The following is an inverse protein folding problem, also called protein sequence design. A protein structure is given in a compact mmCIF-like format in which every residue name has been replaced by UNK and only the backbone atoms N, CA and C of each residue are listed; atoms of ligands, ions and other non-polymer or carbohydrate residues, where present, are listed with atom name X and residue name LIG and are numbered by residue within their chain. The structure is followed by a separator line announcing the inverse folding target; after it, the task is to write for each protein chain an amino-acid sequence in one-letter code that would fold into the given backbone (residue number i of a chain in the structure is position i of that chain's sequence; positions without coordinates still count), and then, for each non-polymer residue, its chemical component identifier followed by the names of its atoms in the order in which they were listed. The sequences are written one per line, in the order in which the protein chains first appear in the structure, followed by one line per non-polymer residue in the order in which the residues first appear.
data_IF_236993828953
#
_entry.id   IF_236993828953
#
_cell.length_a   1.000
_cell.length_b   1.000
_cell.length_c   1.000
_cell.angle_alpha   90.00
_cell.angle_beta   90.00
_cell.angle_gamma   90.00
#
_symmetry.space_group_name_H-M   'P 1'
#
loop_
_entity.id
_entity.type
_entity.pdbx_description
1 polymer ?
#
# COMPACT_ATOMS: atom_id res chain seq x y z
N UNK A 1 -26.17 -0.09 16.72
CA UNK A 1 -24.60 -0.02 16.63
C UNK A 1 -24.29 1.25 15.06
N UNK A 2 -23.15 1.46 15.19
CA UNK A 2 -22.30 2.19 14.23
C UNK A 2 -22.36 1.76 12.75
N UNK A 3 -22.27 0.28 12.64
CA UNK A 3 -22.34 -0.34 11.16
C UNK A 3 -23.87 -0.28 10.46
N UNK A 4 -24.95 0.32 11.46
CA UNK A 4 -26.15 0.05 10.69
C UNK A 4 -26.49 1.35 10.46
N UNK A 5 -25.89 2.68 10.38
CA UNK A 5 -26.08 3.77 9.91
C UNK A 5 -26.10 3.66 8.57
N UNK A 6 -26.76 4.44 7.99
CA UNK A 6 -26.58 5.11 6.47
C UNK A 6 -25.33 5.68 6.04
N UNK A 7 -24.72 6.07 6.69
CA UNK A 7 -23.25 6.81 7.00
C UNK A 7 -22.33 5.48 6.08
N UNK A 8 -22.60 4.53 7.39
CA UNK A 8 -21.40 3.30 7.10
C UNK A 8 -21.22 2.71 5.81
N UNK A 9 -22.61 2.88 5.39
CA UNK A 9 -23.14 2.30 3.75
C UNK A 9 -22.10 3.19 2.94
N UNK A 10 -21.95 4.60 2.89
CA UNK A 10 -21.31 4.74 1.80
C UNK A 10 -19.82 5.12 2.49
N UNK A 11 -19.69 4.88 3.75
CA UNK A 11 -18.04 4.80 4.16
C UNK A 11 -17.46 3.29 3.83
N UNK A 12 -18.28 2.34 3.46
CA UNK A 12 -17.84 0.89 3.12
C UNK A 12 -17.75 0.94 1.17
N UNK A 13 -18.69 1.91 0.80
CA UNK A 13 -18.50 2.27 -0.87
C UNK A 13 -17.11 2.79 -0.70
N UNK A 14 -16.49 3.88 -0.24
CA UNK A 14 -15.57 4.37 -0.63
C UNK A 14 -13.91 3.15 -0.16
N UNK A 15 -14.48 2.73 0.69
CA UNK A 15 -13.26 2.12 1.28
C UNK A 15 -12.82 1.04 -0.45
N UNK A 16 -14.08 0.23 -1.07
CA UNK A 16 -13.53 -0.38 -1.99
C UNK A 16 -13.35 0.95 -3.10
N UNK A 17 -13.76 1.78 -3.62
CA UNK A 17 -13.69 2.77 -4.66
C UNK A 17 -11.63 3.07 -4.38
N UNK A 18 -11.70 3.52 -3.06
CA UNK A 18 -9.89 3.41 -2.39
C UNK A 18 -9.19 1.90 -3.08
N UNK A 19 -9.67 1.20 -3.00
CA UNK A 19 -8.75 0.05 -2.81
C UNK A 19 -8.81 -0.37 -4.68
N UNK A 20 -9.72 0.36 -5.30
CA UNK A 20 -9.57 0.23 -7.03
C UNK A 20 -8.54 1.55 -7.34
N UNK A 21 -8.48 2.57 -6.71
CA UNK A 21 -7.46 3.14 -7.40
C UNK A 21 -6.54 2.97 -7.00
N UNK A 22 -5.91 2.68 -5.49
CA UNK A 22 -4.44 2.13 -5.23
C UNK A 22 -4.12 0.67 -6.15
N UNK A 23 -5.20 -0.25 -6.35
CA UNK A 23 -4.57 -1.26 -7.33
C UNK A 23 -4.08 -0.77 -8.96
N UNK A 24 -4.95 0.34 -9.47
CA UNK A 24 -5.13 0.91 -10.63
C UNK A 24 -3.64 1.61 -10.66
N UNK A 25 -3.51 2.33 -9.78
CA UNK A 25 -1.86 3.51 -9.27
C UNK A 25 -0.84 2.05 -9.13
N UNK A 26 -0.84 1.06 -8.70
CA UNK A 26 0.15 -0.06 -8.39
C UNK A 26 0.39 -0.30 -9.95
N UNK A 27 -0.97 -0.74 -10.60
CA UNK A 27 -0.82 -1.59 -12.19
C UNK A 27 0.22 -0.55 -13.24
N UNK A 28 -0.48 0.72 -12.96
CA UNK A 28 0.01 1.94 -13.65
C UNK A 28 1.60 2.43 -13.90
N UNK A 29 2.39 2.24 -12.08
CA UNK A 29 3.66 2.26 -11.95
C UNK A 29 4.41 1.05 -11.96
N UNK A 30 4.11 -0.20 -12.15
CA UNK A 30 4.63 -1.65 -12.80
C UNK A 30 4.74 -2.58 -11.63
N UNK A 31 3.77 -2.37 -10.29
CA UNK A 31 3.61 -3.38 -9.77
C UNK A 31 2.52 -4.17 -10.03
N UNK A 32 2.71 -5.57 -10.21
CA UNK A 32 1.35 -6.23 -10.44
C UNK A 32 0.68 -6.18 -9.52
N UNK A 33 -1.31 -6.81 -9.77
CA UNK A 33 -1.57 -6.97 -9.09
C UNK A 33 -2.13 -8.70 -9.13
N UNK A 34 -2.37 -9.33 -7.99
CA UNK A 34 -1.85 -10.91 -8.28
C UNK A 34 -3.63 -11.60 -9.43
N UNK A 35 -4.62 -10.73 -9.16
CA UNK A 35 -6.17 -10.44 -9.80
C UNK A 35 -6.39 -9.68 -10.84
N UNK A 36 -5.39 -8.14 -11.02
CA UNK A 36 -5.64 -7.59 -12.30
C UNK A 36 -6.43 -6.61 -11.17
N UNK A 37 -6.85 -6.37 -10.18
CA UNK A 37 -7.73 -5.29 -9.62
C UNK A 37 -7.97 -5.99 -8.34
N UNK A 38 -9.11 -5.34 -7.43
CA UNK A 38 -9.89 -5.48 -6.68
C UNK A 38 -11.13 -5.60 -6.26
N UNK A 39 -12.52 -6.14 -5.67
CA UNK A 39 -13.58 -6.02 -5.72
C UNK A 39 -13.94 -5.75 -4.04
N UNK A 40 -12.72 -5.66 -2.67
CA UNK A 40 -13.32 -5.64 -1.86
C UNK A 40 -12.23 -4.32 -1.20
N UNK A 41 -11.36 -4.53 -0.19
CA UNK A 41 -10.76 -3.81 0.97
C UNK A 41 -9.27 -3.77 0.82
N UNK A 42 -9.17 -4.77 0.21
CA UNK A 42 -7.81 -5.02 0.19
C UNK A 42 -7.24 -5.61 -1.52
N UNK A 43 -5.78 -5.82 -1.69
CA UNK A 43 -5.36 -6.49 -2.60
C UNK A 43 -4.01 -6.90 -2.70
N UNK A 44 -3.88 -7.96 -3.59
CA UNK A 44 -2.61 -8.81 -3.46
C UNK A 44 -1.29 -8.16 -4.11
N UNK A 45 0.06 -7.83 -3.87
CA UNK A 45 0.68 -7.28 -5.05
C UNK A 45 2.08 -7.89 -4.86
N UNK A 46 2.67 -8.46 -6.28
CA UNK A 46 3.54 -9.40 -7.29
C UNK A 46 4.43 -8.52 -7.32
N UNK A 47 5.41 -9.35 -6.28
CA UNK A 47 6.81 -8.66 -6.59
C UNK A 47 7.97 -8.97 -7.41
N UNK A 48 7.20 -10.69 -7.96
CA UNK A 48 8.57 -11.34 -8.12
C UNK A 48 8.73 -10.69 -9.77
N UNK A 49 8.74 -9.89 -10.24
CA UNK A 49 8.99 -9.18 -11.32
C UNK A 49 9.87 -7.90 -11.23
N UNK A 50 9.98 -7.48 -9.87
CA UNK A 50 11.06 -6.50 -9.17
C UNK A 50 12.22 -7.20 -8.63
N UNK A 51 12.33 -8.46 -8.19
CA UNK A 51 12.92 -9.71 -7.84
C UNK A 51 12.54 -8.89 -6.23
N UNK A 52 12.11 -8.55 -5.39
CA UNK A 52 12.39 -7.89 -4.35
C UNK A 52 11.55 -8.99 -3.16
N UNK A 53 11.26 -9.32 -2.38
CA UNK A 53 11.13 -10.11 -0.97
C UNK A 53 10.01 -9.24 -0.58
N UNK A 54 8.63 -10.31 -0.22
CA UNK A 54 7.58 -9.49 0.48
C UNK A 54 8.10 -8.86 1.70
N UNK A 55 9.13 -9.75 2.76
CA UNK A 55 9.95 -9.47 3.75
C UNK A 55 11.15 -8.35 3.47
N UNK A 56 11.42 -8.22 2.74
CA UNK A 56 12.44 -6.70 2.10
C UNK A 56 11.25 -5.62 1.99
N UNK A 57 10.24 -5.62 1.13
CA UNK A 57 9.35 -5.03 0.72
C UNK A 57 8.63 -4.18 2.36
N UNK A 58 8.12 -5.49 2.93
CA UNK A 58 7.80 -4.94 4.45
C UNK A 58 8.64 -4.13 4.83
N UNK A 59 9.93 -4.49 5.09
CA UNK A 59 11.06 -3.33 5.72
C UNK A 59 11.51 -2.37 4.65
N UNK A 60 11.58 -2.21 3.95
CA UNK A 60 11.85 -0.90 3.43
C UNK A 60 10.35 0.11 3.35
N UNK A 61 9.37 -0.30 3.26
CA UNK A 61 8.26 0.50 3.48
C UNK A 61 7.79 0.86 4.51
N UNK A 62 8.36 0.09 5.64
CA UNK A 62 8.10 0.56 7.39
C UNK A 62 9.35 1.71 7.22
N UNK A 63 10.97 1.74 6.91
CA UNK A 63 11.27 2.54 6.81
C UNK A 63 10.60 4.25 6.73
N UNK A 64 10.93 3.93 4.93
CA UNK A 64 9.20 4.88 4.76
C UNK A 64 7.89 5.13 5.02
N UNK A 65 7.74 5.15 6.43
CA UNK A 65 6.52 5.07 7.39
C UNK A 65 5.01 5.13 6.48
N UNK A 66 5.57 3.53 5.33
CA UNK A 66 4.57 3.08 4.80
C UNK A 66 4.08 1.74 5.50
N UNK A 67 3.36 1.49 6.13
CA UNK A 67 2.89 -0.46 6.61
C UNK A 67 2.13 -0.92 5.86
N UNK A 68 2.69 -2.39 5.68
CA UNK A 68 2.34 -3.09 5.02
C UNK A 68 2.39 -4.39 5.79
N UNK A 69 2.17 -5.89 4.90
CA UNK A 69 2.19 -7.16 5.52
C UNK A 69 2.75 -8.00 4.46
N UNK A 70 3.94 -8.91 4.68
CA UNK A 70 4.44 -9.32 3.27
C UNK A 70 3.31 -11.09 3.67
N UNK A 71 3.36 -11.04 2.03
CA UNK A 71 2.37 -12.31 1.84
C UNK A 71 2.49 -12.96 0.78
N UNK A 72 2.53 -14.41 0.99
CA UNK A 72 2.51 -15.48 0.08
C UNK A 72 1.35 -14.41 -1.19
N UNK A 73 1.88 -15.55 -2.61
CA UNK A 73 1.30 -15.10 -3.50
C UNK A 73 1.03 -16.33 -4.68
N UNK A 74 0.08 -16.81 -5.28
CA UNK A 74 -0.55 -17.99 -6.05
C UNK A 74 1.04 -18.55 -6.44
N UNK A 75 0.86 -20.10 -6.17
CA UNK A 75 2.15 -20.29 -6.53
C UNK A 75 3.59 -20.07 -6.18
N UNK A 76 3.75 -19.47 -5.05
CA UNK A 76 4.52 -18.54 -4.46
C UNK A 76 5.91 -19.51 -4.34
N UNK A 77 7.22 -19.80 -4.57
CA UNK A 77 8.28 -20.65 -4.63
C UNK A 77 8.79 -20.04 -3.22
N UNK A 78 9.01 -19.11 -2.39
CA UNK A 78 9.55 -18.70 -1.83
C UNK A 78 9.08 -19.31 -0.33
N UNK A 79 9.72 -19.05 0.39
CA UNK A 79 9.18 -19.57 2.21
C UNK A 79 8.35 -18.94 2.87
N UNK A 80 7.31 -19.15 3.43
CA UNK A 80 6.21 -18.28 4.00
C UNK A 80 6.55 -17.45 5.11
N UNK A 81 8.28 -17.89 5.33
CA UNK A 81 8.59 -16.65 5.92
C UNK A 81 9.68 -15.20 5.27
N UNK A 82 9.58 -15.37 4.12
CA UNK A 82 10.33 -14.37 3.14
C UNK A 82 8.84 -13.89 2.20
N UNK A 83 8.20 -14.70 0.95
CA UNK A 83 7.55 -14.59 0.37
C UNK A 83 7.31 -13.73 -0.27
N UNK A 84 7.09 -13.48 -1.99
CA UNK A 84 6.87 -13.19 -2.80
C UNK A 84 6.23 -12.21 -3.23
N UNK A 85 5.23 -11.63 -2.35
CA UNK A 85 4.17 -10.51 -2.20
C UNK A 85 4.16 -9.70 -1.27
N UNK A 86 3.32 -8.44 -1.25
CA UNK A 86 2.52 -7.88 -0.17
C UNK A 86 1.51 -7.26 -0.09
N UNK A 87 0.66 -7.63 1.13
CA UNK A 87 -0.82 -7.02 0.60
C UNK A 87 -1.14 -6.28 1.88
N UNK A 88 -2.08 -5.36 0.81
CA UNK A 88 -2.55 -3.91 1.18
C UNK A 88 -3.94 -3.42 1.31
N UNK A 89 -4.23 -2.67 2.24
CA UNK A 89 -5.72 -2.63 2.19
C UNK A 89 -5.82 -0.90 2.52
N UNK A 90 -7.16 -0.70 2.32
CA UNK A 90 -7.54 0.49 2.12
C UNK A 90 -8.55 1.14 3.60
N UNK A 91 -9.19 0.22 3.98
CA UNK A 91 -9.71 0.97 5.55
C UNK A 91 -9.29 1.71 6.41
N UNK A 92 -8.12 1.44 7.05
CA UNK A 92 -7.80 2.76 8.17
C UNK A 92 -7.57 4.01 7.25
N UNK A 93 -6.64 4.09 5.89
CA UNK A 93 -6.84 5.42 5.43
C UNK A 93 -8.25 6.12 4.97
N UNK A 94 -9.04 5.33 4.46
CA UNK A 94 -9.84 5.81 4.17
C UNK A 94 -11.12 6.07 5.93
N UNK A 95 -10.84 5.69 6.84
CA UNK A 95 -11.52 5.71 8.09
C UNK A 95 -11.01 7.48 8.32
N UNK A 96 -9.07 7.32 8.20
CA UNK A 96 -8.25 8.93 8.27
C UNK A 96 -9.38 10.02 6.99
N UNK A 97 -10.03 9.60 6.01
CA UNK A 97 -10.52 10.69 5.51
C UNK A 97 -9.44 10.22 3.98
N UNK A 98 -8.46 10.08 3.76
CA UNK A 98 -8.14 9.52 2.50
C UNK A 98 -9.25 9.41 1.41
N UNK A 99 -9.70 9.96 0.22
CA UNK A 99 -10.28 9.44 -1.09
C UNK A 99 -8.83 8.79 -2.28
N UNK A 100 -9.63 8.48 -3.87
CA UNK A 100 -8.94 8.54 -4.35
C UNK A 100 -7.97 8.68 -4.70
N UNK A 101 -7.82 9.97 -4.82
CA UNK A 101 -6.52 10.84 -5.34
C UNK A 101 -5.21 10.34 -4.46
N UNK A 102 -5.40 9.96 -2.80
CA UNK A 102 -4.45 10.05 -1.81
C UNK A 102 -4.52 8.36 -2.07
N UNK A 103 -5.21 8.11 -2.21
CA UNK A 103 -4.80 6.45 -2.40
C UNK A 103 -3.86 6.24 -3.86
N UNK A 104 -4.51 7.06 -5.10
CA UNK A 104 -3.12 7.31 -6.06
C UNK A 104 -1.41 7.53 -5.69
N UNK A 105 -1.67 7.98 -4.91
CA UNK A 105 -0.11 8.72 -4.43
C UNK A 105 0.57 7.74 -3.62
N UNK A 106 -0.39 7.24 -2.79
CA UNK A 106 -0.05 6.13 -1.67
C UNK A 106 0.75 4.77 -2.48
N UNK A 107 -0.22 4.80 -3.74
CA UNK A 107 0.51 3.50 -5.02
C UNK A 107 1.85 3.91 -5.56
N UNK A 108 1.57 5.17 -6.04
CA UNK A 108 3.30 5.76 -6.79
C UNK A 108 4.64 5.95 -5.61
N UNK A 109 4.16 5.90 -4.18
CA UNK A 109 4.95 6.33 -3.66
C UNK A 109 5.64 5.07 -2.89
N UNK A 110 4.97 3.85 -2.66
CA UNK A 110 4.90 2.58 -2.65
C UNK A 110 5.88 1.68 -3.50
N UNK A 111 5.82 2.27 -4.82
CA UNK A 111 6.81 1.78 -6.30
C UNK A 111 7.63 2.65 -6.10
N UNK A 112 7.88 3.69 -6.07
CA UNK A 112 9.38 4.53 -5.46
C UNK A 112 10.35 3.43 -4.48
N UNK A 113 9.61 2.99 -3.56
CA UNK A 113 10.70 2.05 -2.55
C UNK A 113 10.95 0.91 -3.23
N UNK A 114 9.46 0.29 -3.74
CA UNK A 114 10.14 -1.18 -4.18
C UNK A 114 10.97 -0.65 -4.93
N UNK A 115 11.35 0.14 -6.25
CA UNK A 115 12.19 0.48 -7.30
C UNK A 115 13.38 0.20 -6.39
N UNK A 116 13.41 1.01 -5.47
CA UNK A 116 14.59 1.15 -4.83
C UNK A 116 15.60 0.12 -4.41
N UNK A 117 14.51 -0.84 -4.12
CA UNK A 117 14.99 -2.30 -3.39
C UNK A 117 15.37 -3.17 -4.46
N UNK A 118 14.42 -3.22 -5.90
CA UNK A 118 14.68 -3.68 -6.95
C UNK A 118 16.45 -3.41 -7.79
N UNK A 119 16.56 -2.42 -6.98
CA UNK A 119 18.12 -1.72 -8.01
C UNK A 119 18.93 -1.65 -6.87
N UNK A 120 18.81 -1.83 -5.70
CA UNK A 120 20.03 -1.31 -4.32
C UNK A 120 20.40 -2.62 -3.82
N UNK A 121 19.67 -3.51 -4.18
CA UNK A 121 19.08 -5.13 -2.93
C UNK A 121 18.23 -4.61 -1.88
N UNK A 122 18.29 -5.55 -0.65
CA UNK A 122 17.49 -5.87 0.58
C UNK A 122 17.42 -4.26 1.57
N UNK A 123 18.58 -3.84 1.34
CA UNK A 123 18.78 -2.03 2.33
C UNK A 123 18.15 -1.24 1.94
N UNK A 124 17.97 -1.19 0.40
CA UNK A 124 16.82 -0.05 -0.22
C UNK A 124 17.48 0.87 -0.53
N UNK A 125 17.01 2.34 -0.69
CA UNK A 125 17.26 3.27 -0.67
C UNK A 125 17.30 4.62 -0.11
N UNK A 126 18.33 4.87 0.68
CA UNK A 126 18.08 5.14 2.10
C UNK A 126 17.37 6.99 1.61
N UNK A 127 17.66 7.61 0.50
CA UNK A 127 17.98 9.22 0.04
C UNK A 127 16.03 8.44 -0.25
N UNK A 128 15.58 7.70 -0.86
CA UNK A 128 14.39 7.57 -1.87
C UNK A 128 13.35 7.01 -0.36
N UNK A 129 13.75 6.47 0.54
CA UNK A 129 12.75 6.36 1.84
C UNK A 129 12.79 7.43 2.46
N UNK A 130 13.34 8.08 2.34
CA UNK A 130 13.42 9.43 3.15
C UNK A 130 12.31 10.38 2.50
N UNK A 131 12.67 10.44 1.56
CA UNK A 131 11.63 11.38 0.21
C UNK A 131 10.31 11.09 0.47
N UNK A 132 10.01 9.41 0.71
CA UNK A 132 8.84 8.88 0.79
C UNK A 132 8.31 9.27 2.51
N UNK A 133 9.24 9.08 3.04
CA UNK A 133 8.94 9.32 3.90
C UNK A 133 7.81 10.87 4.69
N UNK A 134 8.89 12.02 4.01
CA UNK A 134 8.47 13.43 4.09
C UNK A 134 7.15 13.24 3.61
N UNK A 135 7.10 12.72 2.06
CA UNK A 135 5.43 12.82 1.34
C UNK A 135 4.38 12.11 1.99
N UNK A 136 4.69 11.03 2.72
CA UNK A 136 3.68 10.38 4.11
C UNK A 136 3.25 11.32 4.91
N UNK A 137 4.32 12.19 5.34
CA UNK A 137 4.05 12.74 7.12
C UNK A 137 3.34 14.16 6.45
N UNK A 138 3.47 14.62 5.11
CA UNK A 138 2.47 15.70 4.80
C UNK A 138 0.76 15.36 4.32
N UNK A 139 1.18 14.19 3.53
CA UNK A 139 -0.17 13.28 3.42
C UNK A 139 -1.06 13.37 4.50
N UNK A 140 -0.01 13.25 6.06
CA UNK A 140 -0.59 12.14 6.98
C UNK A 140 -1.18 13.89 7.74
N UNK A 141 -0.44 14.67 7.36
CA UNK A 141 -0.93 16.18 8.43
C UNK A 141 -1.68 16.80 7.84
N UNK A 142 -2.16 16.54 6.24
CA UNK A 142 -3.66 17.24 5.39
C UNK A 142 -4.62 16.31 6.15
N UNK A 143 -4.41 15.01 6.71
CA UNK A 143 -5.68 14.21 7.27
C UNK A 143 -5.39 14.12 9.13
N UNK A 144 -5.25 15.23 10.02
CA UNK A 144 -5.01 14.79 10.94
C UNK A 144 -6.07 13.66 11.97
N UNK A 145 -5.77 12.20 12.55
CA UNK A 145 -6.70 11.35 12.95
C UNK A 145 -7.70 11.62 14.21
N UNK A 146 -6.83 12.91 14.95
CA UNK A 146 -7.86 13.37 15.71
C UNK A 146 -7.59 15.11 15.65
N UNK A 147 -8.68 15.21 14.42
CA UNK A 147 -9.02 16.95 14.56
C UNK A 147 -9.37 18.02 15.99
N UNK A 148 -8.48 18.55 16.52
CA UNK A 148 -8.59 19.54 18.03
C UNK A 148 -8.30 18.92 18.89
N UNK A 149 -6.92 17.95 18.77
CA UNK A 149 -6.33 17.14 20.16
C UNK A 149 -4.95 17.63 19.97
#
# INVERSE_FOLDING_TARGET
GEALRPEFRDYAARIVANARALAASLEETGLRIVSGGTDNHLMLVDLTAKDVTGKAAEKGLDRAWLTCNKNGIPFDTRSPFVTSGIRLGTPAGTTRGFGVDEFKVVGQLITEVVNGLSKNGDEGDAQVEEKVRSRVEELCAAFPVYPGM
#
